data_IF_701555379944
#
_entry.id   IF_701555379944
#
_cell.length_a   1.000
_cell.length_b   1.000
_cell.length_c   1.000
_cell.angle_alpha   90.00
_cell.angle_beta   90.00
_cell.angle_gamma   90.00
#
_symmetry.space_group_name_H-M   'P 1'
#
loop_
_entity.id
_entity.type
_entity.pdbx_description
1 polymer ?
#
# COMPACT_ATOMS: atom_id res chain seq x y z
N UNK A 1 3.06 -14.56 11.56
CA UNK A 1 4.22 -13.49 11.89
C UNK A 1 4.72 -13.11 10.30
N UNK A 2 4.01 -11.89 10.36
CA UNK A 2 4.37 -10.57 9.63
C UNK A 2 5.80 -10.51 8.55
N UNK A 3 6.68 -10.66 10.03
CA UNK A 3 8.39 -10.11 9.59
C UNK A 3 9.21 -11.92 8.41
N UNK A 4 8.63 -13.00 9.77
CA UNK A 4 9.28 -14.34 8.90
C UNK A 4 8.21 -13.99 7.29
N UNK A 5 6.70 -13.95 7.02
CA UNK A 5 6.58 -14.26 5.98
C UNK A 5 6.98 -13.40 4.74
N UNK A 6 7.59 -12.03 5.24
CA UNK A 6 8.18 -11.14 4.36
C UNK A 6 9.49 -11.93 4.11
N UNK A 7 10.44 -12.44 5.29
CA UNK A 7 11.61 -13.21 4.32
C UNK A 7 11.45 -14.28 3.93
N UNK A 8 10.87 -15.40 4.39
CA UNK A 8 10.29 -16.45 3.66
C UNK A 8 9.86 -16.32 2.12
N UNK A 9 8.82 -15.20 1.80
CA UNK A 9 8.37 -14.94 0.13
C UNK A 9 10.08 -14.13 -0.50
N UNK A 10 10.67 -13.21 0.24
CA UNK A 10 11.75 -13.27 -0.18
C UNK A 10 12.76 -13.94 -0.82
N UNK A 11 13.18 -15.29 0.23
CA UNK A 11 14.03 -16.57 0.09
C UNK A 11 13.36 -17.07 -1.29
N UNK A 12 11.81 -17.53 -1.24
CA UNK A 12 11.48 -18.32 -1.78
C UNK A 12 11.08 -18.08 -3.54
N UNK A 13 11.32 -16.17 -3.85
CA UNK A 13 10.64 -15.88 -4.79
C UNK A 13 11.76 -14.56 -5.54
N UNK A 14 12.63 -14.10 -4.44
CA UNK A 14 13.41 -13.16 -4.93
C UNK A 14 12.60 -12.19 -4.61
N UNK A 15 11.09 -11.54 -4.20
CA UNK A 15 10.40 -10.50 -3.99
C UNK A 15 10.31 -10.27 -3.32
N UNK A 16 10.44 -8.64 -2.84
CA UNK A 16 9.96 -7.87 -1.92
C UNK A 16 8.46 -7.80 -1.51
N UNK A 17 7.52 -8.64 -0.58
CA UNK A 17 6.52 -8.03 0.20
C UNK A 17 6.41 -6.92 1.13
N UNK A 18 5.46 -6.16 1.10
CA UNK A 18 5.00 -4.89 2.62
C UNK A 18 4.21 -5.76 3.36
N UNK A 19 4.37 -5.08 4.47
CA UNK A 19 3.99 -5.97 5.77
C UNK A 19 1.96 -6.57 5.68
N UNK A 20 1.47 -5.57 4.81
CA UNK A 20 -0.05 -6.10 4.69
C UNK A 20 -0.11 -7.04 3.79
N UNK A 21 0.63 -6.95 1.69
CA UNK A 21 0.47 -7.96 1.13
C UNK A 21 1.23 -9.25 2.66
N UNK A 22 2.40 -9.25 3.15
CA UNK A 22 2.62 -10.55 3.77
C UNK A 22 1.70 -10.80 5.15
N UNK A 23 0.57 -10.42 5.15
CA UNK A 23 -0.39 -11.14 6.40
C UNK A 23 -1.73 -11.91 5.39
N UNK A 24 -1.94 -11.32 4.12
CA UNK A 24 -2.51 -11.57 2.94
C UNK A 24 -1.63 -13.07 2.65
N UNK A 25 -0.42 -13.06 2.12
CA UNK A 25 0.20 -14.48 1.88
C UNK A 25 0.39 -15.54 3.10
N UNK A 26 0.68 -14.89 3.98
CA UNK A 26 0.31 -16.01 5.22
C UNK A 26 -0.64 -16.44 5.31
N UNK A 27 -1.91 -15.86 5.78
CA UNK A 27 -3.57 -16.05 5.51
C UNK A 27 -3.70 -17.62 4.24
N UNK A 28 -3.01 -17.22 3.30
CA UNK A 28 -3.28 -17.66 1.98
C UNK A 28 -2.81 -19.15 1.81
N UNK A 29 -1.46 -19.36 2.38
CA UNK A 29 -0.59 -20.45 2.84
C UNK A 29 -1.42 -21.35 4.06
N UNK A 30 -2.51 -21.03 4.31
CA UNK A 30 -3.20 -21.90 5.45
C UNK A 30 -4.71 -22.25 4.94
N UNK A 31 -4.76 -22.31 3.51
CA UNK A 31 -6.35 -22.02 3.17
C UNK A 31 -6.10 -23.44 2.31
N UNK A 32 -7.04 -24.41 2.43
CA UNK A 32 -7.05 -25.35 1.13
C UNK A 32 -6.85 -25.04 0.07
N UNK A 33 -6.31 -25.24 -1.54
CA UNK A 33 -6.43 -24.52 -2.53
C UNK A 33 -6.27 -25.64 -3.46
N UNK A 34 -6.46 -26.64 -3.28
CA UNK A 34 -6.26 -28.00 -4.22
C UNK A 34 -7.53 -28.07 -5.75
N UNK A 35 -8.93 -27.04 -5.52
CA UNK A 35 -9.65 -27.15 -6.25
C UNK A 35 -9.24 -25.94 -7.86
N UNK A 36 -8.43 -24.84 -7.26
CA UNK A 36 -8.30 -23.11 -7.97
C UNK A 36 -6.83 -22.53 -7.09
N UNK A 37 -6.56 -22.36 -8.66
CA UNK A 37 -4.99 -21.37 -8.11
C UNK A 37 -5.69 -20.37 -7.27
N UNK A 38 -5.05 -20.16 -5.80
CA UNK A 38 -4.86 -19.17 -5.02
C UNK A 38 -4.27 -17.43 -5.66
N UNK A 39 -5.14 -16.39 -5.66
CA UNK A 39 -4.88 -15.09 -6.04
C UNK A 39 -4.40 -14.12 -5.08
N UNK A 40 -3.40 -14.02 -4.48
CA UNK A 40 -3.04 -13.03 -3.51
C UNK A 40 -3.04 -11.50 -3.88
N UNK A 41 -3.37 -10.48 -3.51
CA UNK A 41 -3.37 -9.25 -3.84
C UNK A 41 -2.52 -8.95 -3.18
N UNK A 42 -1.51 -7.63 -3.75
CA UNK A 42 -0.53 -6.89 -3.40
C UNK A 42 -1.06 -5.32 -3.79
N UNK A 43 -1.63 -4.73 -2.05
CA UNK A 43 -2.48 -3.82 -1.89
C UNK A 43 -1.26 -2.58 -1.86
N UNK A 44 -0.20 -3.02 -1.49
CA UNK A 44 1.30 -1.53 -1.39
C UNK A 44 2.16 -2.53 -1.98
N UNK A 45 3.28 -1.18 -2.71
CA UNK A 45 4.59 -1.57 -2.63
C UNK A 45 5.38 -1.69 -1.55
N UNK A 46 6.41 -2.58 -1.36
CA UNK A 46 7.54 -2.24 -0.20
C UNK A 46 7.73 -1.29 -0.24
N UNK A 47 8.37 -0.19 -1.00
CA UNK A 47 8.98 0.81 -0.51
C UNK A 47 8.05 1.96 0.56
N UNK A 48 6.91 1.94 0.65
CA UNK A 48 6.20 2.49 1.48
C UNK A 48 6.31 2.63 2.50
N UNK A 49 6.65 1.15 2.92
CA UNK A 49 7.41 0.63 4.20
C UNK A 49 8.90 0.74 4.61
N UNK A 50 9.85 1.58 4.58
CA UNK A 50 11.11 0.94 4.12
C UNK A 50 11.62 0.22 5.36
N UNK A 51 10.82 0.54 6.65
CA UNK A 51 11.58 0.35 7.99
C UNK A 51 11.53 -0.63 8.30
N UNK A 52 10.01 -0.95 8.30
CA UNK A 52 9.19 -2.56 8.38
C UNK A 52 10.05 -3.21 7.47
N UNK A 53 9.99 -3.10 6.16
CA UNK A 53 10.79 -3.97 5.11
C UNK A 53 12.25 -4.35 5.42
N UNK A 54 12.96 -3.35 5.92
CA UNK A 54 14.31 -3.50 5.87
C UNK A 54 14.86 -4.20 7.08
N UNK A 55 13.66 -3.84 8.67
CA UNK A 55 14.04 -4.58 9.85
C UNK A 55 13.45 -6.17 9.48
N UNK A 56 12.61 -6.51 8.74
CA UNK A 56 12.67 -8.04 8.43
C UNK A 56 13.01 -8.61 7.40
N UNK A 57 13.40 -8.27 6.76
CA UNK A 57 14.62 -9.01 5.32
C UNK A 57 15.82 -8.67 5.31
N UNK A 58 16.49 -7.71 6.16
CA UNK A 58 17.88 -6.62 6.11
C UNK A 58 18.14 -6.10 4.55
N UNK A 59 16.72 -5.80 3.74
CA UNK A 59 16.90 -5.59 2.13
C UNK A 59 15.97 -4.16 2.42
N UNK A 60 16.69 -2.78 2.32
CA UNK A 60 15.60 -1.62 1.92
C UNK A 60 15.47 -1.82 0.62
N UNK A 61 13.77 -1.68 0.55
CA UNK A 61 13.36 -1.14 -1.10
C UNK A 61 13.59 -0.13 -1.93
N UNK A 62 14.04 -0.10 -2.55
CA UNK A 62 13.97 0.99 -3.73
C UNK A 62 12.56 1.69 -4.28
N UNK A 63 12.37 2.64 -4.65
CA UNK A 63 11.26 3.30 -5.08
C UNK A 63 11.00 2.49 -6.67
N UNK A 64 9.78 2.72 -7.20
CA UNK A 64 9.76 1.73 -8.45
C UNK A 64 10.73 2.93 -9.34
N UNK A 65 11.13 2.46 -10.26
CA UNK A 65 12.62 3.50 -11.34
C UNK A 65 11.45 4.80 -12.32
N UNK A 66 9.97 4.66 -12.39
CA UNK A 66 9.07 5.52 -12.89
C UNK A 66 8.53 6.76 -11.82
N UNK A 67 9.09 6.25 -9.93
CA UNK A 67 8.58 7.28 -9.42
C UNK A 67 9.97 7.68 -8.48
N UNK A 68 11.10 7.57 -9.16
CA UNK A 68 12.33 7.61 -8.66
C UNK A 68 12.77 8.88 -8.29
N UNK A 69 12.05 10.03 -8.42
CA UNK A 69 11.95 11.38 -7.71
C UNK A 69 10.91 12.10 -7.23
N UNK A 70 10.39 11.19 -6.07
CA UNK A 70 8.91 10.71 -6.18
C UNK A 70 9.09 11.88 -4.36
N UNK A 71 10.03 11.90 -4.13
CA UNK A 71 10.57 12.35 -3.02
C UNK A 71 11.60 13.71 -3.06
N UNK A 72 11.99 14.07 -3.89
CA UNK A 72 11.81 15.69 -4.62
C UNK A 72 10.25 16.02 -5.31
N UNK A 73 9.85 15.27 -5.53
CA UNK A 73 8.61 16.36 -5.75
C UNK A 73 7.82 17.14 -4.89
N UNK A 74 7.27 18.56 -5.23
CA UNK A 74 6.51 19.33 -4.51
C UNK A 74 5.22 18.79 -3.94
N UNK A 75 5.29 18.85 -2.29
CA UNK A 75 3.93 18.13 -2.02
C UNK A 75 2.85 18.99 -1.86
N UNK A 76 1.85 18.79 -1.95
CA UNK A 76 0.38 18.96 -2.64
C UNK A 76 -0.56 18.73 -1.37
N UNK A 77 -0.81 19.55 -0.05
CA UNK A 77 -1.73 19.07 0.67
C UNK A 77 -2.68 20.15 1.20
N UNK A 78 -3.11 19.78 1.67
CA UNK A 78 -4.24 20.34 2.44
C UNK A 78 -4.54 20.36 4.18
N UNK A 79 -4.14 21.29 5.22
CA UNK A 79 -4.30 20.91 6.35
C UNK A 79 -5.55 21.45 6.90
N UNK A 80 -6.69 20.28 7.22
CA UNK A 80 -7.99 20.70 7.99
C UNK A 80 -7.66 20.39 9.80
N UNK A 81 -8.97 21.05 9.95
CA UNK A 81 -9.53 20.62 11.54
C UNK A 81 -9.39 19.15 11.86
N UNK A 82 -9.20 18.60 12.83
CA UNK A 82 -9.53 17.48 13.34
C UNK A 82 -11.44 18.00 13.91
N UNK A 83 -12.35 17.55 12.55
CA UNK A 83 -13.43 17.98 12.86
C UNK A 83 -13.78 17.04 11.33
N UNK A 84 -15.09 16.05 11.44
CA UNK A 84 -15.30 15.18 10.83
C UNK A 84 -16.41 16.50 9.80
N UNK A 85 -17.13 17.53 10.42
CA UNK A 85 -18.02 18.12 9.55
C UNK A 85 -17.30 19.23 8.27
N UNK A 86 -15.85 19.46 8.80
CA UNK A 86 -15.20 19.99 8.07
C UNK A 86 -14.41 19.32 6.81
N UNK A 87 -14.07 18.45 6.87
CA UNK A 87 -13.46 17.40 6.15
C UNK A 87 -14.69 16.78 5.02
N UNK A 88 -15.89 16.79 5.36
CA UNK A 88 -17.13 16.56 4.59
C UNK A 88 -17.12 17.47 3.82
N UNK A 89 -17.09 18.99 4.47
CA UNK A 89 -17.24 19.65 3.42
C UNK A 89 -16.13 20.09 2.68
N UNK A 90 -15.34 19.50 3.27
CA UNK A 90 -13.77 19.69 2.07
C UNK A 90 -13.62 18.87 0.68
N UNK A 91 -14.42 17.63 0.95
CA UNK A 91 -14.62 16.50 0.13
C UNK A 91 -16.08 17.22 -0.28
N UNK A 92 -16.96 17.32 -0.40
CA UNK A 92 -17.91 18.06 -1.47
C UNK A 92 -17.26 19.34 -2.01
N UNK A 93 -16.65 19.85 -1.22
CA UNK A 93 -16.08 21.51 -2.29
C UNK A 93 -15.27 20.44 -3.50
N UNK A 94 -14.81 19.49 -3.18
CA UNK A 94 -13.87 19.17 -4.57
C UNK A 94 -13.35 17.64 -4.98
N UNK A 95 -14.38 16.95 -4.76
CA UNK A 95 -14.98 15.75 -5.38
C UNK A 95 -15.30 15.84 -6.96
N UNK A 96 -14.68 15.57 -7.68
CA UNK A 96 -15.19 15.45 -9.19
C UNK A 96 -16.27 15.08 -9.30
N UNK A 97 -16.98 13.91 -8.79
CA UNK A 97 -18.30 13.57 -8.26
C UNK A 97 -19.19 14.13 -8.44
N UNK A 98 -19.04 15.70 -7.61
CA UNK A 98 -19.57 16.84 -6.80
C UNK A 98 -19.58 17.76 -8.50
N UNK A 99 -18.72 18.19 -8.74
CA UNK A 99 -18.55 19.46 -9.92
C UNK A 99 -19.52 18.72 -11.09
N UNK A 100 -19.56 17.30 -11.53
CA UNK A 100 -19.94 16.91 -12.35
C UNK A 100 -21.85 16.98 -12.09
N UNK A 101 -22.40 17.27 -11.31
CA UNK A 101 -24.10 17.31 -10.52
C UNK A 101 -24.19 18.61 -10.62
N UNK A 102 -23.48 19.75 -10.61
CA UNK A 102 -23.57 21.13 -10.68
C UNK A 102 -23.93 21.88 -11.96
N UNK A 103 -23.11 21.19 -13.18
CA UNK A 103 -23.13 21.50 -14.11
C UNK A 103 -24.52 20.56 -14.95
N UNK A 104 -25.20 19.92 -14.41
CA UNK A 104 -26.47 19.27 -15.22
C UNK A 104 -27.84 19.56 -14.00
#
# INVERSE_FOLDING_TARGET
DTAATMRATLAATGSLADPHTAVALSVAARMDVSAAPMVTLATAHPAKFPAAVEAATGVRPALPSWLGDLMQREERFAVLPNDSAAVARFVEERARAVAERAET
#
